data_IF_501484750225
#
_entry.id   IF_501484750225
#
_cell.length_a   1.000
_cell.length_b   1.000
_cell.length_c   1.000
_cell.angle_alpha   90.00
_cell.angle_beta   90.00
_cell.angle_gamma   90.00
#
_symmetry.space_group_name_H-M   'P 1'
#
loop_
_entity.id
_entity.type
_entity.pdbx_description
1 polymer ?
#
# COMPACT_ATOMS: atom_id res chain seq x y z
N UNK A 1 2.44 3.88 12.59
CA UNK A 1 3.60 3.46 11.18
C UNK A 1 4.45 2.61 11.36
N UNK A 2 4.04 1.42 10.34
CA UNK A 2 4.13 -0.05 10.02
C UNK A 2 5.04 -0.35 9.04
N UNK A 3 5.91 -1.60 8.96
CA UNK A 3 6.72 -2.23 8.18
C UNK A 3 5.50 -3.02 7.45
N UNK A 4 5.72 -2.71 6.24
CA UNK A 4 5.39 -3.60 5.22
C UNK A 4 5.93 -3.94 3.94
N UNK A 5 5.55 -5.12 3.21
CA UNK A 5 6.29 -5.59 2.11
C UNK A 5 5.38 -5.21 0.91
N UNK A 6 5.85 -4.76 -0.38
CA UNK A 6 4.54 -4.62 -1.79
C UNK A 6 4.62 -5.90 -2.30
N UNK A 7 4.05 -6.67 -2.37
CA UNK A 7 3.72 -7.81 -3.38
C UNK A 7 2.85 -7.40 -4.55
N UNK A 8 2.06 -6.79 -4.89
CA UNK A 8 1.83 -6.92 -6.28
C UNK A 8 0.57 -5.52 -6.26
N UNK A 9 0.17 -5.09 -7.72
CA UNK A 9 -1.04 -4.48 -8.27
C UNK A 9 -1.90 -5.23 -8.89
N UNK A 10 -2.74 -5.73 -8.68
CA UNK A 10 -4.02 -6.49 -9.45
C UNK A 10 -5.25 -6.30 -9.36
N UNK A 11 -5.85 -6.22 -10.14
CA UNK A 11 -7.34 -5.85 -10.33
C UNK A 11 -7.37 -4.32 -9.93
N UNK A 12 -6.77 -3.65 -10.14
CA UNK A 12 -7.08 -2.37 -8.95
C UNK A 12 -6.43 -2.53 -7.65
N UNK A 13 -6.12 -3.40 -7.34
CA UNK A 13 -5.64 -3.23 -6.09
C UNK A 13 -4.08 -3.24 -5.68
N UNK A 14 -3.74 -3.04 -4.12
CA UNK A 14 -2.65 -3.16 -4.14
C UNK A 14 -2.18 -3.92 -2.68
N UNK A 15 -1.77 -5.06 -2.52
CA UNK A 15 -1.23 -6.09 -1.59
C UNK A 15 -0.22 -5.59 -1.01
N UNK A 16 -0.31 -5.57 0.28
CA UNK A 16 1.32 -5.57 1.40
C UNK A 16 0.59 -6.70 2.41
N UNK A 17 2.21 -7.27 2.96
CA UNK A 17 2.63 -7.87 3.76
C UNK A 17 3.32 -7.19 5.30
N UNK A 18 2.41 -7.69 5.84
CA UNK A 18 2.88 -6.67 7.13
C UNK A 18 3.82 -8.14 8.02
N UNK A 19 4.59 -7.15 8.50
CA UNK A 19 5.72 -7.61 9.61
C UNK A 19 4.94 -8.76 10.95
N UNK A 20 4.03 -8.58 11.52
CA UNK A 20 3.24 -9.13 11.82
C UNK A 20 2.50 -10.59 11.24
N UNK A 21 2.67 -10.88 9.84
CA UNK A 21 2.40 -11.55 8.98
C UNK A 21 0.52 -11.40 8.60
N UNK A 22 0.10 -9.92 8.50
CA UNK A 22 -1.48 -10.21 8.18
C UNK A 22 -0.91 -9.50 6.61
N UNK A 23 -2.12 -9.88 6.15
CA UNK A 23 -1.65 -9.11 4.40
C UNK A 23 -2.70 -8.29 4.42
N UNK A 24 -2.53 -6.79 4.01
CA UNK A 24 -3.50 -5.92 3.73
C UNK A 24 -3.66 -5.53 1.91
N UNK A 25 -5.29 -5.39 1.65
CA UNK A 25 -5.32 -4.78 0.36
C UNK A 25 -5.60 -3.52 0.52
N UNK A 26 -5.27 -2.38 -0.47
CA UNK A 26 -5.81 -1.37 -0.73
C UNK A 26 -6.10 -0.92 -1.83
N UNK A 27 -7.65 -0.22 -1.58
CA UNK A 27 -8.24 0.08 -3.12
C UNK A 27 -7.36 1.46 -3.96
N UNK A 28 -6.71 2.06 -2.92
CA UNK A 28 -6.48 3.07 -3.27
C UNK A 28 -4.75 4.15 -2.58
N UNK A 29 -3.83 4.16 -3.36
CA UNK A 29 -2.65 4.85 -3.33
C UNK A 29 -2.70 6.48 -3.69
N UNK A 30 -2.35 7.35 -2.28
CA UNK A 30 -2.38 8.63 -2.98
C UNK A 30 -1.24 8.98 -4.22
N UNK A 31 -1.89 10.13 -4.72
CA UNK A 31 -1.10 10.06 -6.09
C UNK A 31 -0.05 10.72 -6.17
N UNK A 32 0.70 10.99 -4.89
CA UNK A 32 2.13 11.54 -4.94
C UNK A 32 2.64 10.30 -4.34
N UNK A 33 2.73 9.07 -3.80
CA UNK A 33 3.08 7.77 -3.63
C UNK A 33 3.25 7.47 -5.12
N UNK A 34 2.68 7.05 -5.59
CA UNK A 34 2.67 6.97 -7.12
C UNK A 34 3.24 7.49 -8.46
N UNK A 35 3.73 8.72 -7.91
CA UNK A 35 4.38 9.57 -8.49
C UNK A 35 5.91 9.28 -8.38
N UNK A 36 6.61 8.91 -6.86
CA UNK A 36 7.56 8.40 -6.52
C UNK A 36 8.16 7.04 -7.00
N UNK A 37 7.02 6.07 -6.52
CA UNK A 37 6.84 4.83 -6.25
C UNK A 37 5.75 4.13 -7.69
N UNK A 38 6.32 3.85 -8.89
CA UNK A 38 5.49 3.37 -9.56
C UNK A 38 5.15 2.23 -9.47
N UNK A 39 4.05 1.37 -8.30
CA UNK A 39 4.10 0.32 -7.71
C UNK A 39 3.20 -0.21 -8.88
N UNK A 40 2.24 0.22 -9.96
CA UNK A 40 1.95 -0.22 -11.11
C UNK A 40 2.20 -0.89 -12.05
N UNK A 41 3.58 -0.31 -12.79
CA UNK A 41 4.15 -1.13 -13.97
C UNK A 41 5.31 -1.29 -13.67
N UNK A 42 5.91 -1.02 -12.64
CA UNK A 42 7.23 -0.74 -11.81
C UNK A 42 7.56 -2.08 -11.28
N UNK A 43 7.90 -3.66 -11.70
CA UNK A 43 8.23 -4.65 -10.95
C UNK A 43 9.75 -5.34 -10.46
N UNK A 44 10.59 -3.75 -10.03
CA UNK A 44 11.20 -4.01 -9.35
C UNK A 44 10.93 -3.13 -7.86
N UNK A 45 9.57 -2.85 -7.61
CA UNK A 45 9.39 -2.40 -6.20
C UNK A 45 8.47 -3.85 -5.62
N UNK A 46 8.70 -4.82 -5.98
CA UNK A 46 7.90 -6.18 -5.60
C UNK A 46 9.25 -6.89 -4.80
N UNK A 47 8.73 -7.19 -3.61
CA UNK A 47 9.38 -7.57 -2.39
C UNK A 47 9.76 -6.53 -1.81
N UNK A 48 9.83 -5.60 -2.08
CA UNK A 48 10.77 -4.38 -1.64
C UNK A 48 9.67 -3.90 -0.18
N UNK A 49 10.46 -3.61 0.75
CA UNK A 49 9.57 -3.64 2.04
C UNK A 49 9.83 -1.97 2.46
N UNK A 50 8.89 -1.21 3.17
CA UNK A 50 8.37 -0.02 3.18
C UNK A 50 7.90 0.69 4.66
N UNK A 51 8.34 1.48 5.01
CA UNK A 51 7.55 2.01 5.93
C UNK A 51 6.21 2.51 5.59
N UNK A 52 5.12 1.95 5.71
CA UNK A 52 3.96 2.68 5.09
C UNK A 52 2.85 3.29 6.38
N UNK A 53 2.53 4.38 5.88
CA UNK A 53 1.47 5.18 6.21
C UNK A 53 0.02 5.30 5.45
N UNK A 54 -1.26 4.78 6.20
CA UNK A 54 -2.37 4.42 5.22
C UNK A 54 -3.40 5.03 6.47
N UNK A 55 -4.59 5.15 5.65
CA UNK A 55 -5.78 5.71 6.45
C UNK A 55 -7.26 4.84 6.19
N UNK A 56 -8.14 4.42 7.04
CA UNK A 56 -9.33 4.07 7.10
C UNK A 56 -10.25 5.38 6.66
N UNK A 57 -10.94 5.11 4.93
CA UNK A 57 -11.77 6.10 5.21
C UNK A 57 -13.32 5.51 5.15
N UNK A 58 -13.84 5.83 5.88
CA UNK A 58 -15.63 5.05 6.21
C UNK A 58 -16.35 6.23 5.62
N UNK A 59 -16.68 5.40 4.39
CA UNK A 59 -17.72 6.62 3.34
C UNK A 59 -19.10 6.48 3.65
N UNK A 60 -19.31 5.30 3.87
CA UNK A 60 -20.90 5.13 4.69
C UNK A 60 -20.67 4.12 5.88
N UNK A 61 -21.90 3.75 7.11
CA UNK A 61 -21.83 2.73 7.80
C UNK A 61 -20.96 1.62 7.70
N UNK A 62 -21.24 1.32 6.54
CA UNK A 62 -20.38 -0.74 6.27
C UNK A 62 -19.59 -0.61 5.23
N UNK A 63 -18.93 0.92 4.99
CA UNK A 63 -18.21 0.52 3.73
C UNK A 63 -16.90 1.20 4.30
N UNK A 64 -15.36 0.31 4.52
CA UNK A 64 -14.00 1.06 4.62
C UNK A 64 -13.35 0.89 3.58
N UNK A 65 -12.49 2.23 3.44
CA UNK A 65 -11.55 2.64 2.09
C UNK A 65 -9.95 2.45 2.52
N UNK A 66 -9.44 1.40 1.97
CA UNK A 66 -7.66 1.36 2.77
C UNK A 66 -7.22 2.33 1.84
N UNK A 67 -6.45 3.56 2.28
CA UNK A 67 -5.67 4.53 1.08
C UNK A 67 -4.32 4.65 2.34
N UNK A 68 -3.23 4.04 0.99
CA UNK A 68 -1.93 4.25 1.56
C UNK A 68 -1.36 6.08 1.05
N UNK A 69 -1.24 6.62 2.38
CA UNK A 69 -0.82 8.16 2.58
C UNK A 69 0.73 8.38 2.24
N UNK A 70 1.60 7.41 2.70
CA UNK A 70 2.72 7.59 2.42
C UNK A 70 3.50 6.26 2.42
N UNK A 71 4.71 6.13 1.53
CA UNK A 71 6.42 5.14 1.77
C UNK A 71 6.95 5.31 1.70
N UNK A 72 8.22 4.87 2.22
CA UNK A 72 9.46 5.21 2.56
C UNK A 72 10.08 4.33 2.71
N UNK A 73 10.74 3.69 1.42
CA UNK A 73 12.04 2.62 1.48
C UNK A 73 12.58 2.27 2.86
N UNK A 74 12.69 1.30 3.45
CA UNK A 74 13.91 0.94 4.50
C UNK A 74 15.33 0.51 3.90
N UNK A 75 16.15 1.36 3.73
CA UNK A 75 17.56 0.96 3.41
C UNK A 75 18.16 0.38 4.67
#
# INVERSE_FOLDING_TARGET
MRTAVFKSYKKGYFTFWFENGEELVFEEVHPRVLKQYDLKNDKSYIDQEFRITFVEDYEDEDAVIYRVESLKPIQ
#
